data_IF_237677013582
#
_entry.id   IF_237677013582
#
_cell.length_a   1.000
_cell.length_b   1.000
_cell.length_c   1.000
_cell.angle_alpha   90.00
_cell.angle_beta   90.00
_cell.angle_gamma   90.00
#
_symmetry.space_group_name_H-M   'P 1'
#
loop_
_entity.id
_entity.type
_entity.pdbx_description
1 polymer ?
#
# COMPACT_ATOMS: atom_id res chain seq x y z
N UNK A 1 14.07 10.02 10.32
CA UNK A 1 13.62 10.56 9.26
C UNK A 1 14.04 11.91 9.72
N UNK A 2 13.23 12.40 10.84
CA UNK A 2 13.28 14.39 11.37
C UNK A 2 14.63 14.78 10.91
N UNK A 3 15.72 14.54 11.74
CA UNK A 3 16.81 14.99 11.88
C UNK A 3 17.10 15.33 10.26
N UNK A 4 17.26 14.82 9.18
CA UNK A 4 17.36 14.56 8.10
C UNK A 4 17.02 15.57 6.91
N UNK A 5 15.75 15.39 7.34
CA UNK A 5 14.35 16.74 7.00
C UNK A 5 14.51 18.05 6.66
N UNK A 6 15.36 17.93 8.38
CA UNK A 6 15.36 19.28 9.23
C UNK A 6 17.05 20.41 8.45
N UNK A 7 17.89 19.32 8.10
CA UNK A 7 18.91 19.53 8.02
C UNK A 7 19.12 19.70 6.16
N UNK A 8 18.44 19.52 5.41
CA UNK A 8 18.25 19.62 4.14
C UNK A 8 17.49 21.17 3.77
N UNK A 9 16.91 21.54 4.77
CA UNK A 9 16.08 23.04 4.48
C UNK A 9 15.13 23.20 3.16
N UNK A 10 14.67 22.19 2.86
CA UNK A 10 13.52 21.88 1.79
C UNK A 10 12.30 22.54 1.47
N UNK A 11 12.39 23.62 2.08
CA UNK A 11 11.59 24.59 2.21
C UNK A 11 11.79 26.31 1.88
N UNK A 12 12.28 26.29 0.86
CA UNK A 12 12.92 27.80 0.66
C UNK A 12 12.61 28.59 -0.76
N UNK A 13 11.98 27.54 -1.36
CA UNK A 13 11.47 27.82 -3.06
C UNK A 13 9.74 27.68 -2.74
N UNK A 14 9.36 28.64 -3.90
CA UNK A 14 7.75 27.98 -3.62
C UNK A 14 7.33 26.57 -3.99
N UNK A 15 8.55 26.02 -5.03
CA UNK A 15 7.69 24.45 -5.62
C UNK A 15 8.13 23.93 -4.54
N UNK A 16 8.95 23.67 -3.38
CA UNK A 16 9.14 22.74 -2.70
C UNK A 16 7.80 23.06 -1.31
N UNK A 17 7.40 24.22 -1.30
CA UNK A 17 6.52 24.53 -0.12
C UNK A 17 5.32 24.26 -0.65
N UNK A 18 5.30 23.88 -2.00
CA UNK A 18 3.69 23.41 -2.64
C UNK A 18 3.57 21.76 -2.85
N UNK A 19 4.94 21.36 -2.77
CA UNK A 19 5.61 19.65 -2.47
C UNK A 19 5.32 19.17 -1.17
N UNK A 20 5.20 20.26 -0.37
CA UNK A 20 4.94 20.05 1.37
C UNK A 20 4.05 19.92 1.57
N UNK A 21 3.15 20.64 0.78
CA UNK A 21 1.12 20.45 1.09
C UNK A 21 1.31 19.71 0.30
N UNK A 22 1.41 18.95 -0.47
CA UNK A 22 1.05 17.72 -1.21
C UNK A 22 1.29 16.71 -0.64
N UNK A 23 2.70 16.38 0.16
CA UNK A 23 2.89 15.53 1.17
C UNK A 23 2.19 15.45 2.57
N UNK A 24 1.22 16.79 2.91
CA UNK A 24 0.54 16.74 4.07
C UNK A 24 -0.48 15.82 3.48
N UNK A 25 -0.84 16.42 2.20
CA UNK A 25 -2.74 15.38 1.48
C UNK A 25 -2.32 13.78 1.97
N UNK A 26 -0.93 14.07 1.25
CA UNK A 26 -0.54 12.29 0.89
C UNK A 26 -0.46 11.78 2.22
N UNK A 27 -0.65 12.35 3.13
CA UNK A 27 -0.94 11.90 5.12
C UNK A 27 -1.88 11.49 5.53
N UNK A 28 -2.56 12.82 4.48
CA UNK A 28 -4.05 12.09 5.52
C UNK A 28 -4.77 11.10 4.66
N UNK A 29 -4.48 11.16 3.21
CA UNK A 29 -4.54 9.94 2.50
C UNK A 29 -4.04 8.73 3.06
N UNK A 30 -2.53 8.33 3.54
CA UNK A 30 -2.13 7.43 3.77
C UNK A 30 -3.00 7.18 5.28
N UNK A 31 -3.24 7.99 6.23
CA UNK A 31 -4.53 7.78 7.32
C UNK A 31 -5.72 6.99 6.94
N UNK A 32 -6.20 7.71 5.95
CA UNK A 32 -7.41 6.86 5.65
C UNK A 32 -7.28 5.75 5.01
N UNK A 33 -6.39 5.10 4.43
CA UNK A 33 -5.97 4.15 4.00
C UNK A 33 -5.94 2.87 4.63
N UNK A 34 -4.99 3.49 5.96
CA UNK A 34 -4.95 2.79 7.29
C UNK A 34 -6.25 2.20 8.00
N UNK A 35 -6.94 3.48 8.45
CA UNK A 35 -8.21 3.36 9.07
C UNK A 35 -8.99 2.18 8.08
N UNK A 36 -9.08 2.55 6.83
CA UNK A 36 -9.85 1.49 6.02
C UNK A 36 -9.72 0.18 6.21
N UNK A 37 -7.85 0.14 5.65
CA UNK A 37 -7.36 -1.55 5.86
C UNK A 37 -8.14 -2.34 7.15
N UNK A 38 -7.46 -1.51 8.25
CA UNK A 38 -7.75 -1.64 9.75
C UNK A 38 -8.78 -2.64 10.05
N UNK A 39 -10.02 -1.82 9.62
CA UNK A 39 -11.15 -1.60 9.78
C UNK A 39 -11.87 -3.05 8.81
N UNK A 40 -11.40 -2.70 7.58
CA UNK A 40 -11.57 -4.17 6.97
C UNK A 40 -11.48 -5.58 7.76
N UNK A 41 -9.89 -5.49 8.01
CA UNK A 41 -9.80 -6.69 8.84
C UNK A 41 -10.81 -7.17 10.27
N UNK A 42 -11.31 -6.30 10.45
CA UNK A 42 -12.45 -6.69 11.19
C UNK A 42 -13.53 -7.23 10.98
N UNK A 43 -13.89 -6.86 9.57
CA UNK A 43 -15.16 -6.84 9.25
C UNK A 43 -15.70 -8.42 8.23
N UNK A 44 -14.28 -8.74 8.01
CA UNK A 44 -14.17 -9.41 6.75
C UNK A 44 -12.34 -10.55 7.40
N UNK A 45 -12.65 -11.22 6.50
CA UNK A 45 -11.36 -12.27 6.73
C UNK A 45 -10.18 -11.17 6.43
N UNK A 46 -8.56 -11.89 7.37
CA UNK A 46 -7.31 -11.05 7.27
C UNK A 46 -7.13 -11.17 5.28
N UNK A 47 -7.58 -12.51 4.93
CA UNK A 47 -6.72 -12.37 3.42
C UNK A 47 -7.25 -11.90 2.62
N UNK A 48 -8.76 -11.79 2.33
CA UNK A 48 -9.33 -11.44 1.78
C UNK A 48 -9.59 -9.74 1.83
N UNK A 49 -8.98 -8.92 3.45
CA UNK A 49 -9.28 -7.85 3.74
C UNK A 49 -7.70 -7.40 2.98
N UNK A 50 -6.64 -8.30 2.93
CA UNK A 50 -5.26 -7.78 2.72
C UNK A 50 -5.69 -8.27 1.28
N UNK A 51 -5.85 -9.26 0.06
CA UNK A 51 -6.37 -9.59 -1.25
C UNK A 51 -6.67 -8.47 -1.97
N UNK A 52 -8.21 -7.60 -0.99
CA UNK A 52 -8.88 -6.11 -1.91
C UNK A 52 -8.07 -5.22 -2.03
N UNK A 53 -7.57 -4.80 -0.29
CA UNK A 53 -6.82 -4.46 -0.48
C UNK A 53 -5.00 -3.79 -1.62
N UNK A 54 -4.71 -4.86 -1.57
CA UNK A 54 -3.92 -5.29 -2.64
C UNK A 54 -4.44 -4.91 -4.63
N UNK A 55 -5.16 -4.41 -4.41
CA UNK A 55 -6.09 -3.88 -5.86
C UNK A 55 -5.04 -2.73 -6.24
N UNK A 56 -4.24 -2.15 -5.63
CA UNK A 56 -3.47 -0.84 -5.56
C UNK A 56 -2.65 -0.78 -6.80
N UNK A 57 -2.61 -1.73 -7.25
CA UNK A 57 -1.82 -1.96 -8.92
C UNK A 57 -3.02 -1.22 -9.87
N UNK A 58 -4.21 -2.00 -9.77
CA UNK A 58 -5.24 -1.60 -10.60
C UNK A 58 -5.66 0.28 -10.59
N UNK A 59 -6.03 0.45 -9.23
CA UNK A 59 -6.47 2.15 -8.99
C UNK A 59 -4.82 2.69 -9.82
N UNK A 60 -3.73 2.50 -9.40
CA UNK A 60 -2.57 3.35 -9.82
C UNK A 60 -2.69 3.78 -11.38
N UNK A 61 -2.71 2.13 -12.16
CA UNK A 61 -3.13 1.95 -13.45
C UNK A 61 -4.25 3.15 -14.35
N UNK A 62 -5.40 2.84 -13.65
CA UNK A 62 -6.89 3.42 -13.97
C UNK A 62 -6.26 5.15 -13.92
N UNK A 63 -6.13 5.77 -12.41
CA UNK A 63 -5.73 6.80 -12.24
C UNK A 63 -4.54 8.23 -13.26
N UNK A 64 -3.12 6.76 -13.59
CA UNK A 64 -2.86 7.38 -14.94
C UNK A 64 -3.29 7.02 -15.90
N UNK A 65 -4.42 6.67 -16.27
CA UNK A 65 -4.82 6.43 -17.40
C UNK A 65 -6.30 7.67 -17.57
N UNK A 66 -6.48 7.98 -16.51
CA UNK A 66 -7.26 9.00 -16.54
C UNK A 66 -6.48 10.55 -16.60
N UNK A 67 -5.54 10.45 -16.13
CA UNK A 67 -4.54 11.47 -16.57
C UNK A 67 -4.19 11.71 -18.09
N UNK A 68 -4.58 10.81 -18.74
CA UNK A 68 -4.00 11.29 -20.07
C UNK A 68 -2.64 10.20 -20.45
N UNK A 69 -1.62 9.48 -19.27
CA UNK A 69 -1.04 8.85 -19.34
C UNK A 69 -1.19 7.41 -20.07
N UNK A 70 -0.21 6.68 -20.43
CA UNK A 70 -0.52 5.27 -21.50
C UNK A 70 0.15 4.44 -20.50
N UNK A 71 -0.82 3.46 -20.72
CA UNK A 71 0.00 1.88 -19.30
C UNK A 71 -0.51 0.65 -21.18
N UNK A 72 0.58 0.54 -21.40
CA UNK A 72 0.64 -0.86 -22.65
C UNK A 72 -0.13 -1.61 -22.47
N UNK A 73 -1.09 -2.22 -23.08
CA UNK A 73 -2.27 -2.88 -23.06
C UNK A 73 -1.56 -4.74 -22.69
N UNK A 74 -0.34 -5.14 -23.30
CA UNK A 74 0.24 -6.14 -22.54
C UNK A 74 0.46 -6.11 -20.88
N UNK A 75 0.70 -5.17 -20.50
CA UNK A 75 0.81 -5.10 -19.03
C UNK A 75 -0.28 -5.15 -18.49
N UNK A 76 -1.40 -4.85 -18.91
CA UNK A 76 -2.94 -4.92 -18.11
C UNK A 76 -3.23 -6.57 -18.02
N UNK A 77 -2.47 -7.10 -18.92
CA UNK A 77 -2.85 -8.51 -18.87
C UNK A 77 -2.14 -8.93 -18.15
N UNK A 78 -0.57 -8.71 -17.51
CA UNK A 78 0.35 -9.40 -16.65
C UNK A 78 -0.47 -9.13 -15.53
N UNK A 79 -0.91 -7.85 -15.09
CA UNK A 79 -1.39 -6.94 -13.78
C UNK A 79 -2.45 -7.59 -13.89
N UNK A 80 -3.89 -8.46 -14.42
CA UNK A 80 -4.89 -9.21 -14.53
C UNK A 80 -4.96 -10.43 -13.50
N UNK A 81 -3.59 -10.77 -14.65
CA UNK A 81 -3.33 -12.64 -14.11
C UNK A 81 -2.78 -12.21 -12.56
N UNK A 82 -1.93 -11.39 -11.90
CA UNK A 82 -1.55 -11.14 -11.22
C UNK A 82 -3.20 -11.15 -10.27
N UNK A 83 -3.55 -10.53 -10.10
CA UNK A 83 -4.68 -9.70 -9.53
C UNK A 83 -5.80 -11.20 -9.32
N UNK A 84 -6.43 -12.16 -10.12
CA UNK A 84 -6.81 -13.23 -10.39
C UNK A 84 -6.27 -14.18 -9.42
N UNK A 85 -4.79 -14.16 -9.74
CA UNK A 85 -3.86 -15.31 -8.82
C UNK A 85 -3.50 -14.56 -6.89
N UNK A 86 -4.12 -13.72 -6.33
CA UNK A 86 -4.48 -13.12 -5.42
C UNK A 86 -5.57 -14.00 -5.42
N UNK A 87 -6.64 -13.51 -5.80
CA UNK A 87 -8.37 -14.12 -5.21
C UNK A 87 -8.06 -15.71 -5.25
N UNK A 88 -7.20 -16.27 -5.95
CA UNK A 88 -7.03 -17.26 -5.54
C UNK A 88 -6.27 -18.25 -4.52
N UNK A 89 -5.39 -17.49 -4.27
CA UNK A 89 -4.85 -17.39 -2.73
C UNK A 89 -5.45 -17.43 -1.61
N UNK A 90 -6.35 -16.51 -2.25
CA UNK A 90 -7.27 -15.78 -0.84
C UNK A 90 -8.43 -17.32 -0.39
N UNK A 91 -8.54 -17.75 -1.74
CA UNK A 91 -10.02 -18.81 -1.46
C UNK A 91 -11.20 -18.00 -1.41
N UNK A 92 -11.39 -17.24 -1.83
CA UNK A 92 -12.53 -16.09 -1.54
C UNK A 92 -13.76 -16.52 -1.03
N UNK A 93 -13.48 -15.96 0.15
CA UNK A 93 -14.86 -16.74 1.14
C UNK A 93 -16.42 -15.74 0.85
N UNK A 94 -16.99 -16.47 0.13
CA UNK A 94 -18.09 -16.39 -0.22
C UNK A 94 -19.24 -15.62 0.76
N UNK A 95 -18.26 -16.22 1.86
CA UNK A 95 -19.65 -15.38 3.13
C UNK A 95 -19.98 -14.09 3.03
N UNK A 96 -21.52 -13.77 2.19
CA UNK A 96 -22.10 -12.62 1.99
C UNK A 96 -23.21 -12.40 2.41
N UNK A 97 -22.03 -11.84 4.36
CA UNK A 97 -22.86 -11.24 4.98
C UNK A 97 -22.79 -9.63 4.76
N UNK A 98 -23.70 -8.67 5.37
CA UNK A 98 -23.59 -7.30 4.88
C UNK A 98 -22.20 -7.24 5.70
N UNK A 99 -22.20 -7.82 6.78
CA UNK A 99 -20.83 -7.57 7.44
C UNK A 99 -19.50 -7.82 6.94
N UNK A 100 -19.46 -8.29 6.36
CA UNK A 100 -18.08 -8.59 4.77
C UNK A 100 -18.41 -8.06 3.98
N UNK A 101 -19.19 -7.97 3.96
CA UNK A 101 -19.64 -6.52 2.46
C UNK A 101 -19.02 -5.39 2.98
N UNK A 102 -19.09 -5.19 3.80
CA UNK A 102 -19.02 -3.60 4.21
C UNK A 102 -16.90 -3.69 4.46
N UNK A 103 -16.54 -4.88 5.01
CA UNK A 103 -15.43 -4.97 4.98
C UNK A 103 -13.93 -5.20 3.66
N UNK A 104 -15.28 -5.46 2.90
CA UNK A 104 -14.38 -6.00 1.41
C UNK A 104 -14.63 -4.24 0.67
N UNK A 105 -15.61 -3.82 0.49
CA UNK A 105 -15.72 -2.27 0.07
C UNK A 105 -14.51 -1.33 1.43
N UNK A 106 -14.50 -1.55 1.93
CA UNK A 106 -13.54 -0.64 2.95
C UNK A 106 -12.40 -0.92 2.63
N UNK A 107 -11.95 -2.66 2.09
CA UNK A 107 -10.43 -2.76 1.61
C UNK A 107 -10.33 -2.32 -0.03
N UNK A 108 -11.07 -2.37 -0.58
CA UNK A 108 -11.38 -1.81 -2.27
C UNK A 108 -11.01 -0.56 -1.99
N UNK A 109 -11.60 0.54 -1.50
CA UNK A 109 -11.66 2.11 -0.92
C UNK A 109 -10.23 2.47 -0.29
N UNK A 110 -9.82 1.41 0.66
CA UNK A 110 -8.20 1.42 1.23
C UNK A 110 -7.01 1.49 -0.02
N UNK A 111 -7.24 0.08 -0.54
CA UNK A 111 -6.47 -0.11 -2.21
C UNK A 111 -6.41 1.14 -2.97
N UNK A 112 -7.37 1.77 -3.29
CA UNK A 112 -7.68 2.96 -3.97
C UNK A 112 -6.78 4.26 -3.70
N UNK A 113 -7.49 4.81 -1.59
CA UNK A 113 -6.18 5.85 -1.31
C UNK A 113 -5.10 5.20 -0.91
N UNK A 114 -4.54 4.12 -1.23
CA UNK A 114 -3.02 3.23 -0.90
C UNK A 114 -2.65 3.67 -2.28
N UNK A 115 -3.03 4.08 -3.88
CA UNK A 115 -2.45 3.99 -5.21
C UNK A 115 -1.99 5.57 -5.05
N UNK A 116 -3.51 6.14 -4.76
CA UNK A 116 -3.20 7.33 -4.65
C UNK A 116 -2.22 8.54 -3.73
N UNK A 117 -2.04 7.90 -2.65
CA UNK A 117 -0.68 8.08 -1.64
C UNK A 117 0.87 8.02 -2.46
N UNK A 118 0.45 6.83 -3.47
CA UNK A 118 2.11 6.56 -4.21
C UNK A 118 2.54 7.21 -5.20
N UNK A 119 0.94 8.17 -6.14
CA UNK A 119 1.32 8.38 -6.63
C UNK A 119 1.54 10.25 -6.62
N UNK A 120 1.12 10.17 -5.59
CA UNK A 120 1.32 11.84 -5.01
C UNK A 120 2.94 11.36 -4.53
N UNK A 121 3.32 10.80 -3.84
CA UNK A 121 4.78 10.30 -3.34
C UNK A 121 5.77 10.30 -4.57
N UNK A 122 5.53 9.79 -5.67
CA UNK A 122 6.10 9.88 -6.75
C UNK A 122 6.27 10.68 -7.73
N UNK A 123 5.18 11.92 -7.55
CA UNK A 123 5.14 13.40 -8.37
C UNK A 123 6.23 13.81 -7.16
N UNK A 124 6.01 14.40 -5.90
CA UNK A 124 6.62 15.08 -4.74
C UNK A 124 8.43 14.88 -4.85
N UNK A 125 8.41 13.47 -5.03
CA UNK A 125 9.58 13.28 -4.67
C UNK A 125 10.69 13.98 -5.71
N UNK A 126 10.33 14.60 -6.68
CA UNK A 126 10.66 15.01 -7.85
C UNK A 126 11.67 16.42 -7.25
N UNK A 127 10.74 17.23 -6.32
CA UNK A 127 11.06 18.52 -6.17
C UNK A 127 11.86 18.39 -4.68
N UNK A 128 11.42 17.44 -3.81
CA UNK A 128 11.95 17.22 -2.58
C UNK A 128 12.49 15.73 -1.73
N UNK A 129 13.28 15.71 -1.21
CA UNK A 129 14.12 14.44 -0.29
C UNK A 129 12.97 13.51 -0.40
N UNK A 130 13.04 11.91 0.26
CA UNK A 130 12.02 11.43 0.34
C UNK A 130 12.00 11.32 2.23
N UNK A 131 13.12 11.81 3.08
CA UNK A 131 13.04 12.11 3.98
C UNK A 131 12.50 13.50 4.34
N UNK A 132 12.20 14.37 3.43
CA UNK A 132 11.88 15.47 3.80
C UNK A 132 9.89 15.03 3.33
N UNK A 133 9.68 14.42 2.22
CA UNK A 133 8.39 13.71 2.03
C UNK A 133 7.58 12.69 3.22
N UNK A 134 8.92 11.87 3.64
CA UNK A 134 8.08 11.14 4.87
C UNK A 134 7.88 11.25 6.07
N UNK A 135 8.56 12.61 6.47
CA UNK A 135 8.57 12.88 7.41
C UNK A 135 7.39 13.87 7.63
N UNK A 136 7.14 14.39 7.05
CA UNK A 136 5.89 15.35 6.87
C UNK A 136 4.81 14.53 6.73
N UNK A 137 4.49 13.35 5.82
CA UNK A 137 3.31 12.53 5.25
C UNK A 137 3.20 11.78 6.75
N UNK A 138 3.91 10.93 7.12
CA UNK A 138 3.47 10.53 8.41
C UNK A 138 3.59 10.82 9.67
N UNK A 139 3.78 12.31 9.86
CA UNK A 139 3.44 13.56 10.66
C UNK A 139 2.27 13.54 10.81
N UNK A 140 1.48 14.45 9.70
CA UNK A 140 0.27 14.25 9.11
C UNK A 140 -0.44 13.32 9.21
N UNK A 141 -0.04 11.94 8.57
CA UNK A 141 -1.06 10.50 9.02
C UNK A 141 -1.12 10.46 10.38
N UNK A 142 -0.16 10.32 11.19
CA UNK A 142 -0.16 10.40 12.73
C UNK A 142 -1.39 11.51 13.55
N UNK A 143 -1.52 12.44 13.47
CA UNK A 143 -2.12 13.52 13.38
C UNK A 143 -3.50 13.13 13.45
N UNK A 144 -3.89 12.77 12.32
CA UNK A 144 -4.80 12.30 10.93
C UNK A 144 -5.92 11.13 12.24
N UNK A 145 -5.11 10.75 12.11
CA UNK A 145 -5.63 8.76 13.14
C UNK A 145 -6.05 9.18 14.46
N UNK A 146 -4.96 10.39 15.11
CA UNK A 146 -5.39 10.51 16.73
C UNK A 146 -6.63 10.96 17.21
N UNK A 147 -7.47 11.74 16.27
CA UNK A 147 -8.81 11.95 16.49
C UNK A 147 -10.14 10.79 16.77
N UNK A 148 -9.41 10.06 15.92
CA UNK A 148 -10.47 8.99 15.71
C UNK A 148 -9.88 7.69 16.87
N UNK A 149 -8.70 7.36 16.88
CA UNK A 149 -8.24 6.61 18.54
C UNK A 149 -9.24 7.39 19.88
N UNK A 150 -9.05 8.93 20.05
CA UNK A 150 -9.83 9.67 20.92
C UNK A 150 -11.33 9.38 21.37
N UNK A 151 -11.96 9.42 19.77
CA UNK A 151 -13.41 9.45 19.87
C UNK A 151 -13.76 8.11 19.92
N UNK A 152 -13.22 6.80 19.59
CA UNK A 152 -13.57 5.53 19.84
C UNK A 152 -13.03 5.16 21.29
N UNK A 153 -12.25 5.81 21.67
CA UNK A 153 -12.36 5.73 23.32
C UNK A 153 -10.93 4.43 23.38
N UNK A 154 -10.35 4.24 22.41
CA UNK A 154 -9.24 3.30 22.07
C UNK A 154 -8.27 3.46 23.39
N UNK A 155 -8.16 2.43 23.89
CA UNK A 155 -6.70 2.77 24.93
C UNK A 155 -5.50 3.38 24.39
N UNK A 156 -4.55 4.31 25.05
CA UNK A 156 -3.15 4.75 24.20
C UNK A 156 -2.39 4.49 26.03
N UNK A 157 -2.72 3.66 26.65
CA UNK A 157 -1.76 2.86 27.63
C UNK A 157 -2.30 1.81 28.16
N UNK A 158 -1.32 0.87 29.18
CA UNK A 158 -2.04 0.05 29.12
C UNK A 158 -1.84 -1.43 28.86
N UNK A 159 -0.64 -1.33 28.13
CA UNK A 159 -0.24 -2.07 27.05
C UNK A 159 0.55 -3.32 27.39
N UNK A 160 0.50 -4.55 27.19
CA UNK A 160 1.78 -5.61 27.81
C UNK A 160 3.21 -5.31 27.11
N UNK A 161 4.39 -6.00 27.40
CA UNK A 161 5.49 -6.00 27.03
C UNK A 161 5.53 -6.83 25.60
N UNK A 162 4.31 -7.05 25.47
CA UNK A 162 4.34 -8.12 24.63
C UNK A 162 3.45 -7.47 23.36
N UNK A 163 2.69 -6.89 23.28
CA UNK A 163 2.10 -5.66 22.88
C UNK A 163 3.02 -4.71 21.99
N UNK A 164 4.27 -3.78 23.13
CA UNK A 164 4.85 -3.45 22.57
C UNK A 164 5.93 -3.98 21.78
N UNK A 165 6.23 -5.36 21.72
CA UNK A 165 7.36 -5.92 21.14
C UNK A 165 6.42 -6.11 19.67
N UNK A 166 5.34 -6.26 19.78
CA UNK A 166 4.64 -6.21 18.45
C UNK A 166 4.58 -4.93 17.72
N UNK A 167 4.46 -3.72 18.26
CA UNK A 167 4.49 -2.67 17.90
C UNK A 167 5.65 -2.17 17.11
N UNK A 168 7.10 -2.76 18.22
CA UNK A 168 8.10 -2.43 17.41
C UNK A 168 8.60 -2.95 16.08
N UNK A 169 8.40 -4.64 16.09
CA UNK A 169 8.00 -5.16 14.74
C UNK A 169 7.28 -4.46 13.74
N UNK A 170 6.12 -3.88 14.06
CA UNK A 170 5.38 -3.16 13.12
C UNK A 170 5.94 -2.10 12.71
N UNK A 171 6.53 -1.28 13.27
CA UNK A 171 7.29 -0.06 13.24
C UNK A 171 8.39 -0.51 12.31
N UNK A 172 9.54 -1.39 12.83
CA UNK A 172 10.49 -1.78 11.74
C UNK A 172 10.35 -2.74 10.66
N UNK A 173 9.15 -3.23 10.69
CA UNK A 173 9.17 -4.49 9.60
C UNK A 173 8.26 -3.51 8.79
N UNK A 174 7.05 -3.54 8.79
CA UNK A 174 6.23 -2.77 7.53
C UNK A 174 6.50 -0.77 7.94
N UNK A 175 6.66 -0.34 8.96
CA UNK A 175 6.89 1.32 8.65
C UNK A 175 8.45 1.84 7.87
N UNK A 176 9.29 0.79 8.57
CA UNK A 176 10.70 1.56 8.15
C UNK A 176 11.24 0.60 6.91
N UNK A 177 10.92 -0.68 6.92
CA UNK A 177 11.43 -1.73 5.63
C UNK A 177 10.18 -1.93 4.53
N UNK A 178 9.19 -1.79 4.82
CA UNK A 178 8.14 -1.72 3.89
C UNK A 178 8.18 -0.47 3.31
N UNK A 179 7.37 0.62 3.77
CA UNK A 179 7.08 1.99 3.40
C UNK A 179 7.43 2.96 3.15
N UNK A 180 8.53 2.82 3.77
CA UNK A 180 9.97 3.93 3.64
C UNK A 180 10.69 3.07 2.40
N UNK A 181 11.32 2.32 2.37
CA UNK A 181 11.71 1.79 1.36
C UNK A 181 10.81 1.68 -0.23
N UNK A 182 9.58 1.63 -0.04
CA UNK A 182 8.34 1.76 -1.65
C UNK A 182 8.91 3.17 -1.92
N UNK A 183 8.55 4.48 -0.65
CA UNK A 183 8.59 5.73 -1.20
C UNK A 183 10.29 5.74 -1.78
N UNK A 184 11.17 5.19 -1.14
CA UNK A 184 12.90 5.47 -1.79
C UNK A 184 12.65 4.87 -3.08
N UNK A 185 11.80 3.85 -3.23
CA UNK A 185 11.57 3.42 -4.38
C UNK A 185 11.07 3.81 -5.54
N UNK A 186 9.99 4.79 -5.24
CA UNK A 186 9.03 5.31 -6.07
C UNK A 186 10.06 7.16 -6.69
N UNK A 187 11.49 7.17 -6.50
CA UNK A 187 12.21 8.08 -7.20
C UNK A 187 12.70 6.90 -8.90
N UNK A 188 12.78 6.00 -8.86
CA UNK A 188 13.64 5.06 -9.63
C UNK A 188 12.35 4.26 -10.27
N UNK A 189 11.23 3.78 -9.73
CA UNK A 189 10.43 3.20 -10.59
C UNK A 189 9.05 3.49 -10.46
N UNK A 190 8.35 3.28 -11.66
CA UNK A 190 6.76 3.86 -11.55
C UNK A 190 6.22 3.07 -10.23
N UNK A 191 5.20 3.98 -10.03
CA UNK A 191 4.34 4.08 -8.52
C UNK A 191 3.47 2.20 -9.22
N UNK A 192 2.97 2.12 -10.23
CA UNK A 192 2.31 0.91 -10.58
C UNK A 192 3.19 -0.21 -10.79
N UNK A 193 4.50 0.10 -10.77
CA UNK A 193 5.78 -1.18 -10.63
C UNK A 193 5.92 -1.26 -8.83
N UNK A 194 5.78 -0.67 -8.46
CA UNK A 194 5.76 -0.52 -6.88
C UNK A 194 4.79 -0.82 -6.05
N UNK A 195 3.88 -0.53 -6.93
CA UNK A 195 2.06 -1.23 -6.42
C UNK A 195 2.42 -2.38 -6.37
N UNK A 196 2.86 -3.20 -7.36
CA UNK A 196 2.92 -4.88 -7.85
C UNK A 196 3.34 -5.31 -6.58
N UNK A 197 4.59 -5.60 -6.41
CA UNK A 197 5.27 -5.51 -4.84
C UNK A 197 4.12 -5.67 -4.02
N UNK A 198 2.84 -4.99 -3.50
CA UNK A 198 1.84 -4.80 -2.67
C UNK A 198 1.41 -6.24 -2.64
N UNK A 199 0.68 -6.91 -3.80
CA UNK A 199 0.48 -7.98 -4.32
C UNK A 199 1.38 -9.54 -3.47
N UNK A 200 2.61 -9.24 -3.21
CA UNK A 200 3.54 -10.30 -2.41
C UNK A 200 3.29 -10.09 -0.82
N UNK A 201 2.68 -9.45 -0.65
CA UNK A 201 1.95 -9.42 1.08
C UNK A 201 1.19 -10.60 1.33
N UNK A 202 -0.08 -10.53 0.11
CA UNK A 202 -1.07 -11.65 0.38
C UNK A 202 -0.30 -13.21 0.60
N UNK A 203 0.23 -13.39 -0.21
CA UNK A 203 1.22 -15.11 0.14
C UNK A 203 2.05 -14.85 1.60
N UNK A 204 2.42 -13.58 1.73
CA UNK A 204 3.21 -13.43 3.14
C UNK A 204 2.41 -13.44 4.24
N UNK A 205 1.30 -12.69 4.14
CA UNK A 205 0.36 -12.87 5.27
C UNK A 205 -0.31 -13.88 5.46
N UNK A 206 -0.54 -14.79 4.08
CA UNK A 206 -0.95 -16.49 4.71
C UNK A 206 -0.35 -17.11 5.29
N UNK A 207 1.23 -16.66 4.97
CA UNK A 207 2.37 -18.12 5.73
C UNK A 207 2.22 -17.36 7.37
N UNK A 208 2.31 -16.26 7.49
CA UNK A 208 2.23 -15.73 9.14
C UNK A 208 0.91 -16.03 9.56
N UNK A 209 -0.03 -16.25 8.95
CA UNK A 209 -1.17 -16.76 9.62
C UNK A 209 -1.47 -18.16 9.87
N UNK A 210 -0.58 -18.62 9.26
CA UNK A 210 -0.40 -20.42 9.21
C UNK A 210 0.37 -20.51 10.80
N UNK A 211 1.88 -19.51 10.67
CA UNK A 211 2.52 -19.98 11.82
C UNK A 211 1.91 -19.36 13.14
N UNK A 212 1.12 -18.13 13.12
CA UNK A 212 1.01 -17.38 14.19
C UNK A 212 -0.66 -17.68 14.62
N UNK A 213 -1.27 -17.72 13.81
CA UNK A 213 -2.85 -17.92 14.01
C UNK A 213 -3.48 -19.16 14.58
N UNK A 214 -2.57 -20.38 13.27
CA UNK A 214 -2.44 -21.41 13.26
C UNK A 214 -3.33 -21.98 12.42
N UNK A 215 -4.02 -20.94 11.10
CA UNK A 215 -4.66 -20.91 10.01
C UNK A 215 -4.39 -21.30 8.91
N UNK A 216 -5.20 -22.58 8.70
CA UNK A 216 -4.37 -23.17 7.54
C UNK A 216 -5.08 -22.34 6.19
N UNK A 217 -3.57 -22.44 5.21
CA UNK A 217 -4.16 -21.29 4.15
C UNK A 217 -4.64 -22.15 2.63
N UNK A 218 -5.88 -21.55 2.01
CA UNK A 218 -6.31 -22.22 1.09
C UNK A 218 -5.43 -22.99 0.56
N UNK A 219 -6.33 -24.33 -0.21
CA UNK A 219 -5.64 -24.61 -1.38
C UNK A 219 -4.78 -24.18 -2.31
N UNK A 220 -5.48 -23.34 -2.62
CA UNK A 220 -5.04 -22.39 -3.80
C UNK A 220 -4.00 -21.60 -3.71
N UNK A 221 -3.29 -21.27 -2.63
CA UNK A 221 -2.41 -20.72 -2.44
C UNK A 221 -0.74 -21.01 -3.02
N UNK A 222 -0.54 -22.27 -3.50
CA UNK A 222 0.56 -22.55 -4.34
C UNK A 222 -0.09 -22.06 -5.80
N UNK A 223 -0.36 -22.60 -6.70
CA UNK A 223 -1.22 -22.33 -8.21
C UNK A 223 -1.07 -20.96 -7.90
N UNK A 224 -1.71 -20.35 -7.45
CA UNK A 224 -2.14 -18.87 -6.91
C UNK A 224 -0.57 -17.99 -6.88
N UNK A 225 0.62 -18.56 -5.70
CA UNK A 225 1.60 -17.65 -5.67
C UNK A 225 2.25 -17.57 -7.18
N UNK A 226 2.34 -18.85 -8.26
CA UNK A 226 3.53 -19.19 -9.20
C UNK A 226 2.45 -18.25 -10.00
N UNK A 227 0.65 -18.21 -10.15
CA UNK A 227 0.42 -17.08 -10.90
C UNK A 227 0.77 -15.55 -11.08
N UNK A 228 0.91 -15.36 -9.64
CA UNK A 228 1.03 -14.00 -9.02
C UNK A 228 2.53 -13.51 -9.52
N UNK A 229 3.63 -14.18 -9.65
CA UNK A 229 4.91 -14.34 -9.79
C UNK A 229 4.98 -14.16 -11.66
N UNK A 230 4.37 -15.24 -12.15
CA UNK A 230 4.18 -14.88 -13.82
C UNK A 230 3.75 -13.17 -14.25
N UNK A 231 2.83 -13.54 -13.61
CA UNK A 231 1.64 -11.61 -13.75
C UNK A 231 2.53 -10.74 -13.67
N UNK A 232 3.51 -10.60 -11.98
CA UNK A 232 4.02 -9.82 -12.03
C UNK A 232 5.16 -9.15 -13.30
N UNK A 233 6.06 -10.68 -13.27
CA UNK A 233 7.25 -11.04 -14.41
C UNK A 233 6.79 -10.44 -15.89
N UNK A 234 5.32 -10.61 -16.46
CA UNK A 234 4.63 -10.19 -17.33
C UNK A 234 5.11 -8.72 -17.95
N UNK A 235 4.12 -8.39 -16.44
CA UNK A 235 3.99 -6.74 -16.33
C UNK A 235 5.13 -6.03 -16.64
N UNK A 236 5.94 -6.47 -15.69
CA UNK A 236 7.62 -5.69 -15.05
C UNK A 236 8.06 -5.40 -16.54
N UNK A 237 8.78 -7.18 -17.43
CA UNK A 237 9.06 -7.18 -18.50
C UNK A 237 8.69 -6.09 -19.89
N UNK A 238 6.96 -6.16 -19.87
CA UNK A 238 6.58 -5.27 -20.97
C UNK A 238 6.41 -3.81 -20.88
N UNK A 239 6.62 -3.73 -19.67
CA UNK A 239 6.68 -2.11 -19.02
C UNK A 239 7.72 -1.87 -19.66
N UNK A 240 8.88 -2.41 -19.27
CA UNK A 240 10.53 -2.19 -19.50
C UNK A 240 10.83 -2.02 -20.93
N UNK A 241 10.24 -2.77 -22.08
CA UNK A 241 10.70 -2.79 -23.28
C UNK A 241 9.26 -1.82 -24.20
N UNK A 242 9.15 -1.38 -23.76
CA UNK A 242 8.43 -0.19 -24.21
C UNK A 242 8.84 1.41 -23.93
N UNK A 243 9.54 1.22 -22.39
CA UNK A 243 10.38 2.24 -22.26
C UNK A 243 11.95 2.54 -22.94
N UNK A 244 12.26 1.59 -23.18
CA UNK A 244 13.70 1.34 -24.52
C UNK A 244 13.09 1.64 -26.27
N UNK A 245 11.80 1.32 -26.19
CA UNK A 245 11.34 1.58 -27.74
C UNK A 245 11.50 3.26 -28.06
N UNK A 246 10.91 4.00 -27.11
CA UNK A 246 10.76 5.45 -26.89
C UNK A 246 11.62 6.70 -26.87
N UNK A 247 13.13 5.49 -26.59
CA UNK A 247 14.57 6.63 -25.87
C UNK A 247 14.83 6.55 -27.85
#
# INVERSE_FOLDING_TARGET
MLPFAISRREWKSKTQLISIYWSALAGMILAAHFLCFFWSMRLTSVATGTALTATQPIFAALFIKFKGGHIPKRSIGGMLIAFFSVLVITGVDLNLSIRSFQGDLLAIIGGALGASYMLIGSKVQKDISTSTFTTVCYLVCSLSVLPVVVLTGSPLSGFTSYDWLLLLALIIGAQLLGHTLFNLSLKRVSPVVVSLIVFFEVPVSAILALIWLGQQPPAGTIPGIIGLIFGCSIFVLRSNQEHQVRQ
#
